data_IF_898939327567
#
_entry.id   IF_898939327567
#
_cell.length_a   1.000
_cell.length_b   1.000
_cell.length_c   1.000
_cell.angle_alpha   90.00
_cell.angle_beta   90.00
_cell.angle_gamma   90.00
#
_symmetry.space_group_name_H-M   'P 1'
#
loop_
_entity.id
_entity.type
_entity.pdbx_description
1 polymer ?
#
# COMPACT_ATOMS: atom_id res chain seq x y z
N UNK A 1 12.16 -9.58 2.32
CA UNK A 1 11.46 -10.34 2.32
C UNK A 1 11.82 -11.64 1.58
N UNK A 2 11.13 -12.82 2.08
CA UNK A 2 12.18 -13.95 1.82
C UNK A 2 10.88 -14.30 0.50
N UNK A 3 10.13 -13.92 -0.19
CA UNK A 3 9.24 -14.55 -1.11
C UNK A 3 8.71 -13.72 -2.30
N UNK A 4 8.19 -12.28 -1.91
CA UNK A 4 8.07 -11.42 -2.93
C UNK A 4 8.88 -10.24 -2.58
N UNK A 5 9.50 -9.85 -3.03
CA UNK A 5 10.64 -8.84 -2.92
C UNK A 5 11.03 -7.42 -4.00
N UNK A 6 9.73 -6.36 -4.30
CA UNK A 6 9.90 -5.57 -5.11
C UNK A 6 10.29 -4.12 -4.80
N UNK A 7 11.55 -4.23 -3.96
CA UNK A 7 12.10 -2.85 -3.41
C UNK A 7 12.90 -2.65 -4.31
N UNK A 8 13.52 -3.30 -5.27
CA UNK A 8 13.57 -2.78 -7.11
C UNK A 8 12.99 -1.62 -7.37
N UNK A 9 11.78 -1.43 -7.01
CA UNK A 9 10.46 -0.24 -7.27
C UNK A 9 11.19 0.71 -7.55
N UNK A 10 11.64 0.99 -6.01
CA UNK A 10 12.77 2.41 -5.39
C UNK A 10 13.91 2.85 -6.63
N UNK A 11 14.66 1.90 -7.13
CA UNK A 11 15.61 2.01 -8.57
C UNK A 11 15.69 1.95 -9.31
N UNK A 12 14.24 2.37 -10.25
CA UNK A 12 13.61 2.27 -11.42
C UNK A 12 14.39 3.64 -11.94
N UNK A 13 14.54 3.72 -13.31
CA UNK A 13 15.15 5.23 -14.23
C UNK A 13 14.28 4.73 -15.61
N UNK A 14 13.56 5.42 -16.23
CA UNK A 14 13.55 7.17 -15.45
C UNK A 14 12.51 7.09 -14.27
N UNK A 15 12.68 8.04 -13.07
CA UNK A 15 11.87 8.38 -12.43
C UNK A 15 10.82 8.92 -12.17
N UNK A 16 9.48 8.21 -12.72
CA UNK A 16 8.52 8.99 -13.23
C UNK A 16 7.24 9.38 -11.37
N UNK A 17 6.75 10.30 -11.73
CA UNK A 17 6.47 10.78 -10.49
C UNK A 17 5.35 9.61 -10.26
N UNK A 18 4.70 9.47 -8.90
CA UNK A 18 3.77 8.38 -8.55
C UNK A 18 3.03 8.60 -7.77
N UNK A 19 1.51 8.66 -8.25
CA UNK A 19 0.48 8.49 -7.49
C UNK A 19 0.08 7.23 -6.55
N UNK A 20 -0.55 7.26 -5.26
CA UNK A 20 -1.23 6.02 -4.63
C UNK A 20 -2.54 6.63 -3.91
N UNK A 21 -2.99 6.34 -4.55
CA UNK A 21 -4.92 6.26 -3.53
C UNK A 21 -5.36 4.92 -3.46
N UNK A 22 -5.54 5.04 -2.11
CA UNK A 22 -6.16 3.96 -1.19
C UNK A 22 -7.46 4.59 -0.11
N UNK A 23 -8.27 3.82 0.01
CA UNK A 23 -9.31 3.89 0.83
C UNK A 23 -8.85 4.31 2.46
N UNK A 24 -9.19 5.26 3.37
CA UNK A 24 -9.23 5.02 4.91
C UNK A 24 -9.51 3.50 5.32
N UNK A 25 -10.25 3.12 5.00
CA UNK A 25 -11.10 2.19 5.99
C UNK A 25 -11.03 0.49 5.08
N UNK A 26 -9.78 0.42 3.94
CA UNK A 26 -9.45 -0.76 3.33
C UNK A 26 -9.24 -1.38 4.06
N UNK A 27 -10.17 -2.94 4.43
CA UNK A 27 -10.14 -3.60 5.08
C UNK A 27 -9.13 -5.03 4.55
N UNK A 28 -8.98 -5.13 2.97
CA UNK A 28 -7.82 -5.71 2.16
C UNK A 28 -6.55 -5.43 2.34
N UNK A 29 -6.34 -4.31 2.29
CA UNK A 29 -4.92 -3.78 2.00
C UNK A 29 -4.76 -2.90 3.51
N UNK A 30 -3.94 -3.70 5.08
CA UNK A 30 -4.24 -3.31 5.99
C UNK A 30 -3.17 -3.66 6.30
N UNK A 31 -2.53 -2.95 7.24
CA UNK A 31 -1.31 -3.42 8.30
C UNK A 31 -2.00 -4.41 9.38
N UNK A 32 -3.37 -4.48 9.52
CA UNK A 32 -4.01 -5.42 10.41
C UNK A 32 -4.84 -6.14 9.33
N UNK A 33 -4.43 -6.20 8.14
CA UNK A 33 -5.62 -7.07 7.33
C UNK A 33 -5.73 -8.29 8.22
N UNK A 34 -6.93 -8.94 7.90
CA UNK A 34 -7.85 -10.07 8.40
C UNK A 34 -7.25 -10.92 7.40
N UNK A 35 -6.86 -10.87 6.15
CA UNK A 35 -6.73 -11.84 4.95
C UNK A 35 -5.19 -11.81 4.97
N UNK A 36 -4.53 -11.54 5.92
CA UNK A 36 -3.04 -11.92 6.53
C UNK A 36 -2.93 -13.14 7.53
N UNK A 37 -2.74 -14.48 7.08
CA UNK A 37 -2.57 -15.29 7.69
C UNK A 37 -1.85 -15.22 8.69
N UNK A 38 0.06 -14.45 8.83
CA UNK A 38 0.41 -14.00 9.94
C UNK A 38 -0.03 -13.50 10.89
N UNK A 39 -0.90 -11.97 10.28
CA UNK A 39 -1.70 -11.21 11.08
C UNK A 39 -2.98 -12.39 12.12
N UNK A 40 -3.81 -13.28 11.60
CA UNK A 40 -4.75 -14.02 11.85
C UNK A 40 -3.88 -15.02 13.32
N UNK A 41 -2.70 -15.37 12.79
CA UNK A 41 -1.71 -16.23 13.31
C UNK A 41 -1.62 -15.26 14.93
N UNK A 42 -1.33 -14.36 14.71
CA UNK A 42 -0.29 -13.56 15.66
C UNK A 42 -1.88 -13.10 16.73
N UNK A 43 -3.13 -13.22 16.39
CA UNK A 43 -4.35 -13.11 16.75
C UNK A 43 -4.96 -14.27 17.29
N UNK A 44 -3.92 -15.44 17.21
CA UNK A 44 -4.39 -16.62 17.79
C UNK A 44 -5.63 -17.73 17.16
N UNK A 45 -6.25 -17.08 16.10
CA UNK A 45 -7.01 -17.21 14.84
C UNK A 45 -6.73 -18.70 14.22
N UNK A 46 -5.13 -18.64 13.86
CA UNK A 46 -4.62 -20.16 12.96
C UNK A 46 -3.87 -20.46 13.91
N UNK A 47 -4.44 -21.98 14.39
CA UNK A 47 -3.98 -23.10 14.71
C UNK A 47 -2.38 -23.47 14.62
N UNK A 48 -1.68 -23.55 15.42
CA UNK A 48 0.07 -24.24 15.41
C UNK A 48 0.70 -22.74 14.25
N UNK A 49 0.32 -22.03 14.23
CA UNK A 49 0.59 -20.51 13.91
C UNK A 49 2.41 -20.62 14.59
N UNK A 50 3.52 -20.49 13.17
CA UNK A 50 4.64 -20.95 14.02
C UNK A 50 5.71 -19.75 14.29
N UNK A 51 4.59 -18.70 15.06
CA UNK A 51 5.09 -17.42 15.15
C UNK A 51 5.61 -16.47 14.30
N UNK A 52 5.77 -15.23 14.95
CA UNK A 52 6.20 -14.12 13.82
C UNK A 52 7.59 -14.16 13.40
N UNK A 53 8.58 -14.64 14.16
CA UNK A 53 10.10 -15.14 13.20
C UNK A 53 10.02 -15.93 12.35
N UNK A 54 9.09 -16.89 11.52
CA UNK A 54 8.74 -17.62 10.91
C UNK A 54 7.86 -17.04 9.84
N UNK A 55 6.66 -16.86 10.22
CA UNK A 55 5.41 -16.42 9.21
C UNK A 55 5.08 -14.69 10.08
N UNK A 56 5.91 -13.94 9.89
CA UNK A 56 5.58 -12.63 10.14
C UNK A 56 4.09 -12.00 9.92
N UNK A 57 3.29 -11.48 10.10
CA UNK A 57 2.52 -10.44 9.84
C UNK A 57 3.16 -9.74 8.25
N UNK A 58 2.25 -9.17 7.12
CA UNK A 58 2.43 -8.29 6.37
C UNK A 58 1.67 -7.04 6.18
N UNK A 59 2.48 -5.35 6.91
CA UNK A 59 1.77 -4.53 7.43
C UNK A 59 2.15 -4.28 5.59
N UNK A 60 0.65 -4.46 4.91
CA UNK A 60 0.62 -3.54 3.95
C UNK A 60 0.93 -2.32 3.30
N UNK A 61 0.29 -1.38 4.35
CA UNK A 61 0.49 -0.04 4.40
C UNK A 61 1.76 0.33 4.40
N UNK A 62 2.05 0.48 5.44
CA UNK A 62 3.38 0.27 5.90
C UNK A 62 4.46 -0.20 5.10
N UNK A 63 4.25 -1.33 4.35
CA UNK A 63 4.78 -1.70 3.31
C UNK A 63 5.47 -1.11 2.33
N UNK A 64 4.14 -0.61 1.91
CA UNK A 64 4.25 0.37 0.58
C UNK A 64 4.64 1.80 0.86
N UNK A 65 4.82 2.23 2.20
CA UNK A 65 5.11 3.69 2.43
C UNK A 65 6.83 3.35 2.35
N UNK A 66 7.19 2.38 2.88
CA UNK A 66 9.18 2.40 3.12
C UNK A 66 9.32 1.70 1.68
N UNK A 67 8.78 1.55 0.55
CA UNK A 67 8.66 1.42 -0.80
C UNK A 67 8.91 2.59 -1.75
N UNK A 68 7.70 3.52 -1.01
CA UNK A 68 7.83 4.43 -1.92
C UNK A 68 8.99 5.71 -1.22
N UNK A 69 8.98 5.63 -0.21
CA UNK A 69 9.88 6.87 0.99
C UNK A 69 11.29 6.63 0.37
N UNK A 70 11.35 4.90 -0.23
CA UNK A 70 12.96 4.82 -0.23
C UNK A 70 12.95 5.46 -2.31
N UNK A 71 12.00 5.40 -2.47
CA UNK A 71 12.03 6.08 -4.41
C UNK A 71 12.02 7.25 -4.00
N UNK A 72 12.05 7.88 -3.19
CA UNK A 72 12.16 9.77 -3.05
C UNK A 72 13.43 9.49 -2.41
N UNK A 73 13.81 8.93 -1.57
CA UNK A 73 15.56 8.76 -1.56
C UNK A 73 16.27 8.78 -2.46
N UNK A 74 15.57 8.10 -3.50
CA UNK A 74 16.25 7.63 -4.74
C UNK A 74 15.90 9.12 -5.61
N UNK A 75 15.73 9.77 -5.48
CA UNK A 75 15.21 11.22 -6.61
C UNK A 75 14.10 11.03 -7.30
N UNK A 76 13.09 10.33 -7.00
CA UNK A 76 11.81 10.26 -7.45
C UNK A 76 10.59 11.15 -6.82
N UNK A 77 9.73 11.14 -6.40
CA UNK A 77 8.41 11.53 -5.85
C UNK A 77 7.46 11.16 -5.96
N UNK A 78 6.34 11.00 -4.71
CA UNK A 78 5.27 10.30 -4.74
C UNK A 78 4.00 10.81 -4.30
N UNK A 79 2.96 10.85 -4.29
CA UNK A 79 1.56 11.79 -3.49
C UNK A 79 0.94 10.17 -3.30
N UNK A 80 0.77 10.36 -1.97
CA UNK A 80 0.04 9.66 -1.14
C UNK A 80 -1.55 9.80 -1.19
N UNK A 81 -2.93 9.77 -1.81
CA UNK A 81 -4.20 10.47 -1.36
C UNK A 81 -4.66 8.90 -0.84
N UNK A 82 -5.45 9.56 0.34
CA UNK A 82 -6.12 9.12 1.60
C UNK A 82 -7.63 9.68 1.17
N UNK A 83 -8.18 8.71 0.68
CA UNK A 83 -9.80 9.04 0.64
C UNK A 83 -10.79 8.37 1.76
N UNK A 84 -11.37 9.26 2.76
CA UNK A 84 -12.04 9.37 3.69
C UNK A 84 -13.28 8.33 3.99
N UNK A 85 -14.02 7.34 4.77
CA UNK A 85 -15.28 6.90 4.48
C UNK A 85 -14.48 6.15 3.20
N UNK A 86 -13.78 5.34 2.96
CA UNK A 86 -13.45 4.60 1.80
C UNK A 86 -12.84 3.40 1.93
N UNK A 87 -13.28 2.24 1.65
CA UNK A 87 -12.68 1.15 1.42
C UNK A 87 -11.80 0.53 0.24
N UNK A 88 -11.87 -0.62 0.05
CA UNK A 88 -10.78 -1.14 -0.71
C UNK A 88 -10.85 -1.08 -2.52
N UNK A 89 -11.51 -0.21 -3.16
CA UNK A 89 -12.42 0.35 -4.28
C UNK A 89 -12.43 2.04 -4.07
N UNK A 90 -11.56 2.83 -4.34
CA UNK A 90 -11.65 4.05 -4.00
C UNK A 90 -12.59 4.85 -5.54
N UNK A 91 -12.25 4.27 -6.39
CA UNK A 91 -12.65 4.18 -8.08
C UNK A 91 -14.34 3.58 -8.28
N UNK A 92 -14.62 3.15 -7.46
CA UNK A 92 -15.67 2.48 -7.60
C UNK A 92 -16.91 3.06 -6.31
N UNK A 93 -16.34 3.62 -4.97
CA UNK A 93 -17.17 4.00 -3.80
C UNK A 93 -16.90 5.58 -3.81
N UNK A 94 -16.04 6.13 -4.30
CA UNK A 94 -15.33 7.60 -4.24
C UNK A 94 -15.52 8.03 -5.21
N UNK A 95 -15.89 7.70 -6.61
CA UNK A 95 -15.92 7.87 -8.00
C UNK A 95 -15.06 9.43 -8.24
N UNK A 96 -15.79 10.49 -7.48
CA UNK A 96 -15.49 11.88 -7.84
C UNK A 96 -14.24 12.20 -7.15
N UNK A 97 -14.21 11.89 -6.28
CA UNK A 97 -12.72 11.95 -5.40
C UNK A 97 -11.73 11.23 -5.73
N UNK A 98 -11.93 10.15 -6.85
CA UNK A 98 -10.87 9.20 -7.38
C UNK A 98 -10.24 9.90 -8.25
N UNK A 99 -11.93 10.57 -9.30
CA UNK A 99 -11.31 11.23 -10.71
C UNK A 99 -10.37 12.88 -9.94
N UNK A 100 -10.69 13.69 -9.44
CA UNK A 100 -10.29 14.37 -8.83
C UNK A 100 -9.00 14.25 -8.75
N UNK A 101 -8.71 13.27 -7.67
CA UNK A 101 -7.04 13.16 -7.67
C UNK A 101 -6.42 12.51 -8.69
N UNK A 102 -6.85 11.28 -9.70
CA UNK A 102 -6.50 10.87 -10.92
C UNK A 102 -5.88 11.74 -11.88
N UNK A 103 -7.37 12.89 -12.51
CA UNK A 103 -6.89 14.00 -13.55
C UNK A 103 -6.30 15.18 -13.15
N UNK A 104 -6.33 15.55 -11.27
CA UNK A 104 -5.38 16.19 -11.15
C UNK A 104 -3.89 16.14 -11.20
N UNK A 105 -3.41 15.01 -10.99
CA UNK A 105 -2.24 14.13 -10.93
C UNK A 105 -1.82 14.42 -12.36
N UNK A 106 -2.70 13.92 -13.21
CA UNK A 106 -2.31 14.09 -14.92
C UNK A 106 -1.90 15.19 -15.63
N UNK A 107 -2.88 16.10 -14.62
CA UNK A 107 -2.64 17.54 -15.48
C UNK A 107 -1.75 17.88 -15.09
N UNK A 108 -1.26 17.94 -13.82
CA UNK A 108 0.18 18.20 -13.18
C UNK A 108 1.57 18.13 -13.83
N UNK A 109 1.58 16.78 -14.70
CA UNK A 109 2.86 15.95 -15.17
C UNK A 109 2.67 15.95 -16.62
N UNK A 110 1.51 16.79 -17.22
CA UNK A 110 1.15 16.39 -18.61
C UNK A 110 2.04 17.42 -19.85
#
# INVERSE_FOLDING_TARGET
PKYCNLKAFAAIDPKPPVLWIRGADDAFVSDTSLRDFGYLGQLGVVPNWPGKDIYPPQPMVSQMRAVLEAYVKNGGNYREEVIEDCGHTPQVEKPDAFRQALFGFIEEYS
#
